data_IF_716047403867
#
_entry.id   IF_716047403867
#
_cell.length_a   1.000
_cell.length_b   1.000
_cell.length_c   1.000
_cell.angle_alpha   90.00
_cell.angle_beta   90.00
_cell.angle_gamma   90.00
#
_symmetry.space_group_name_H-M   'P 1'
#
loop_
_entity.id
_entity.type
_entity.pdbx_description
1 polymer ?
#
# COMPACT_ATOMS: atom_id res chain seq x y z
N UNK A 1 19.94 6.07 27.85
CA UNK A 1 20.03 4.73 27.71
C UNK A 1 20.34 4.68 26.34
N UNK A 2 21.43 3.23 25.86
CA UNK A 2 21.38 2.71 25.21
C UNK A 2 20.49 1.81 23.69
N UNK A 3 19.43 2.07 23.56
CA UNK A 3 18.72 1.06 22.91
C UNK A 3 19.14 -0.10 22.47
N UNK A 4 18.07 -1.35 22.18
CA UNK A 4 19.33 -2.07 21.52
C UNK A 4 18.74 -1.75 19.91
N UNK A 5 19.48 -2.76 18.91
CA UNK A 5 19.58 -2.41 17.65
C UNK A 5 17.97 -3.07 17.16
N UNK A 6 17.55 -2.02 16.21
CA UNK A 6 15.85 -2.81 15.94
C UNK A 6 16.46 -3.62 14.85
N UNK A 7 15.38 -4.81 14.60
CA UNK A 7 15.37 -5.25 13.48
C UNK A 7 15.38 -5.05 12.25
N UNK A 8 15.60 -5.83 11.13
CA UNK A 8 16.26 -5.13 9.73
C UNK A 8 14.25 -5.24 9.35
N UNK A 9 14.33 -4.41 8.48
CA UNK A 9 12.71 -3.59 7.92
C UNK A 9 12.46 -4.94 7.43
N UNK A 10 10.90 -5.02 7.53
CA UNK A 10 10.03 -6.26 6.68
C UNK A 10 10.23 -5.51 4.86
N UNK A 11 10.01 -4.82 5.19
CA UNK A 11 10.08 -3.90 3.48
C UNK A 11 11.04 -4.10 2.57
N UNK A 12 12.06 -4.84 3.26
CA UNK A 12 13.87 -4.87 2.62
C UNK A 12 13.52 -6.61 1.83
N UNK A 13 12.51 -7.02 2.24
CA UNK A 13 12.46 -8.11 2.07
C UNK A 13 10.82 -8.91 0.95
N UNK A 14 10.44 -7.78 0.86
CA UNK A 14 9.26 -7.60 -0.08
C UNK A 14 9.54 -8.50 -1.79
N UNK A 15 9.13 -9.77 -2.19
CA UNK A 15 9.16 -10.08 -3.40
C UNK A 15 9.07 -9.40 -4.84
N UNK A 16 8.47 -7.93 -4.55
CA UNK A 16 8.28 -7.05 -5.62
C UNK A 16 9.45 -6.55 -5.96
N UNK A 17 10.67 -6.54 -4.62
CA UNK A 17 12.23 -6.70 -5.23
C UNK A 17 12.69 -7.60 -5.82
N UNK A 18 12.46 -8.36 -6.28
CA UNK A 18 13.06 -9.79 -6.69
C UNK A 18 12.07 -9.68 -8.25
N UNK A 19 12.78 -10.12 -9.40
CA UNK A 19 12.60 -9.87 -10.85
C UNK A 19 12.32 -10.93 -10.73
N UNK A 20 11.94 -11.77 -10.19
CA UNK A 20 11.46 -13.18 -10.46
C UNK A 20 10.49 -13.89 -11.91
N UNK A 21 11.30 -15.27 -12.68
CA UNK A 21 10.65 -15.25 -13.73
C UNK A 21 9.23 -16.23 -13.03
N UNK A 22 8.07 -16.19 -14.21
CA UNK A 22 7.16 -16.94 -13.65
C UNK A 22 7.28 -18.60 -12.95
N UNK A 23 8.51 -19.19 -13.45
CA UNK A 23 9.10 -20.78 -13.00
C UNK A 23 9.24 -20.57 -11.79
N UNK A 24 9.99 -19.56 -11.05
CA UNK A 24 10.82 -19.33 -10.18
C UNK A 24 9.67 -18.48 -9.17
N UNK A 25 8.23 -18.19 -9.36
CA UNK A 25 7.41 -17.67 -8.82
C UNK A 25 6.74 -19.06 -8.29
N UNK A 26 6.19 -19.92 -9.61
CA UNK A 26 5.80 -21.01 -8.98
C UNK A 26 6.38 -21.84 -7.58
N UNK A 27 7.63 -22.02 -8.03
CA UNK A 27 8.52 -22.56 -6.74
C UNK A 27 8.12 -21.98 -5.40
N UNK A 28 8.14 -20.51 -5.44
CA UNK A 28 7.68 -20.08 -4.49
C UNK A 28 6.68 -19.86 -3.94
N UNK A 29 5.47 -19.96 -4.82
CA UNK A 29 4.14 -20.48 -4.17
C UNK A 29 4.20 -21.63 -3.60
N UNK A 30 4.33 -22.56 -4.57
CA UNK A 30 4.64 -24.05 -3.99
C UNK A 30 5.42 -24.45 -2.99
N UNK A 31 6.28 -23.78 -2.57
CA UNK A 31 7.11 -24.19 -1.41
C UNK A 31 5.71 -23.17 -0.16
N UNK A 32 5.48 -22.47 -0.12
CA UNK A 32 5.01 -21.51 0.88
C UNK A 32 3.72 -22.55 1.82
N UNK A 33 3.15 -23.51 0.42
CA UNK A 33 2.42 -24.72 0.87
C UNK A 33 3.18 -25.28 2.08
N UNK A 34 4.27 -25.61 2.20
CA UNK A 34 4.97 -26.27 3.14
C UNK A 34 5.64 -25.68 4.54
N UNK A 35 4.44 -25.68 5.49
CA UNK A 35 5.02 -24.70 6.39
C UNK A 35 6.31 -24.91 7.35
N UNK A 36 6.91 -26.37 7.10
CA UNK A 36 8.29 -26.69 7.61
C UNK A 36 9.12 -26.81 6.73
N UNK A 37 8.92 -25.91 5.31
CA UNK A 37 10.14 -26.42 4.10
C UNK A 37 9.80 -27.46 3.50
N UNK A 38 10.43 -27.63 2.32
CA UNK A 38 10.58 -28.70 1.34
C UNK A 38 11.33 -29.19 0.77
N UNK A 39 11.58 -30.70 0.60
CA UNK A 39 12.73 -31.13 -0.07
C UNK A 39 12.40 -30.87 -1.86
N UNK A 40 13.67 -30.40 -2.49
CA UNK A 40 13.60 -30.56 -4.28
C UNK A 40 12.57 -31.13 -4.41
N UNK A 41 12.42 -32.73 -4.19
CA UNK A 41 11.93 -33.88 -4.97
C UNK A 41 10.10 -33.43 -4.30
N UNK A 42 9.86 -33.14 -3.44
CA UNK A 42 8.47 -32.40 -3.23
C UNK A 42 8.04 -31.34 -3.89
N UNK A 43 8.71 -30.18 -4.09
CA UNK A 43 8.17 -29.44 -4.87
C UNK A 43 8.35 -30.04 -6.45
N UNK A 44 9.37 -30.72 -6.92
CA UNK A 44 9.30 -31.13 -8.15
C UNK A 44 7.84 -31.94 -8.40
N UNK A 45 7.51 -32.43 -7.25
CA UNK A 45 6.27 -33.30 -7.19
C UNK A 45 5.25 -32.45 -7.50
N UNK A 46 5.48 -31.23 -6.96
CA UNK A 46 3.44 -30.92 -6.83
C UNK A 46 3.77 -29.76 -7.77
N UNK A 47 4.88 -29.61 -8.35
CA UNK A 47 4.53 -28.84 -9.35
C UNK A 47 5.03 -29.68 -11.24
N UNK A 48 4.79 -30.69 -10.98
CA UNK A 48 4.84 -32.10 -12.30
C UNK A 48 6.30 -31.67 -12.89
N UNK A 49 7.27 -31.24 -12.33
CA UNK A 49 8.50 -30.87 -12.93
C UNK A 49 9.79 -32.02 -12.78
N UNK A 50 11.08 -32.07 -13.48
CA UNK A 50 11.71 -32.63 -13.37
C UNK A 50 12.44 -31.81 -11.83
N UNK A 51 12.66 -32.99 -11.22
CA UNK A 51 13.49 -32.80 -9.68
C UNK A 51 14.81 -31.78 -10.74
N UNK A 52 15.93 -32.10 -11.26
CA UNK A 52 16.94 -30.77 -11.35
C UNK A 52 16.59 -29.67 -12.23
N UNK A 53 15.09 -29.11 -12.62
CA UNK A 53 14.45 -28.02 -12.90
C UNK A 53 14.48 -27.19 -11.43
N UNK A 54 13.29 -28.10 -10.73
CA UNK A 54 13.14 -27.84 -9.69
C UNK A 54 14.50 -27.27 -8.68
N UNK A 55 15.69 -27.80 -8.83
CA UNK A 55 16.88 -27.87 -8.08
C UNK A 55 16.96 -26.41 -8.76
N UNK A 56 17.19 -26.36 -9.78
CA UNK A 56 17.84 -24.86 -10.83
C UNK A 56 17.34 -23.21 -10.25
N UNK A 57 15.84 -23.66 -9.97
CA UNK A 57 15.34 -22.59 -9.87
C UNK A 57 15.62 -22.43 -7.90
N UNK A 58 15.11 -23.77 -7.83
CA UNK A 58 15.82 -23.66 -5.51
C UNK A 58 17.11 -22.77 -5.39
N UNK A 59 18.03 -23.32 -6.03
CA UNK A 59 19.46 -22.29 -6.06
C UNK A 59 19.23 -21.33 -6.30
N UNK A 60 18.70 -20.50 -7.41
CA UNK A 60 18.74 -19.39 -8.14
C UNK A 60 17.82 -18.57 -6.80
N UNK A 61 16.87 -19.23 -6.16
CA UNK A 61 15.86 -18.42 -5.27
C UNK A 61 16.79 -18.53 -3.95
N UNK A 62 17.60 -19.25 -3.67
CA UNK A 62 18.59 -19.24 -2.20
C UNK A 62 19.49 -17.86 -2.93
N UNK A 63 20.26 -17.67 -3.93
CA UNK A 63 21.14 -16.47 -4.12
C UNK A 63 20.49 -15.30 -4.09
N UNK A 64 19.44 -15.05 -4.61
CA UNK A 64 18.32 -14.25 -4.12
C UNK A 64 18.10 -14.00 -3.19
N UNK A 65 18.37 -14.91 -2.12
CA UNK A 65 17.81 -14.82 -0.58
C UNK A 65 16.22 -15.00 -0.48
N UNK A 66 15.59 -15.24 -1.56
CA UNK A 66 13.83 -15.54 -1.24
C UNK A 66 13.50 -16.77 -0.56
N UNK A 67 14.63 -17.74 -0.88
CA UNK A 67 14.37 -19.51 0.25
C UNK A 67 15.93 -19.29 0.80
N UNK A 68 15.84 -20.04 1.82
CA UNK A 68 17.36 -20.30 2.58
C UNK A 68 16.79 -21.90 2.48
N UNK A 69 18.12 -22.52 2.57
CA UNK A 69 18.74 -23.83 2.84
C UNK A 69 18.84 -24.48 4.07
N UNK A 70 18.69 -25.52 4.47
CA UNK A 70 18.87 -26.41 5.76
C UNK A 70 19.45 -27.58 5.44
N UNK A 71 19.75 -28.12 6.27
CA UNK A 71 20.01 -29.65 6.50
C UNK A 71 19.24 -30.26 7.39
N UNK A 72 18.79 -31.36 6.32
CA UNK A 72 17.50 -32.21 6.67
C UNK A 72 18.42 -33.03 7.95
N UNK A 73 17.52 -33.09 9.40
CA UNK A 73 18.24 -34.29 10.10
C UNK A 73 18.27 -35.50 9.77
N UNK A 74 19.92 -35.75 9.71
CA UNK A 74 20.17 -37.34 9.11
C UNK A 74 20.47 -38.64 10.34
N UNK A 75 19.64 -39.88 10.62
CA UNK A 75 20.38 -40.82 11.22
C UNK A 75 21.19 -41.47 10.69
N UNK A 76 22.16 -41.40 9.48
CA UNK A 76 22.55 -42.23 8.87
C UNK A 76 23.65 -42.23 7.79
N UNK A 77 24.70 -42.88 7.55
CA UNK A 77 25.66 -42.73 6.35
C UNK A 77 24.71 -42.16 5.01
N UNK A 78 25.50 -40.59 4.06
CA UNK A 78 24.69 -40.04 2.91
C UNK A 78 25.12 -38.67 3.18
N UNK A 79 25.26 -38.06 1.80
CA UNK A 79 25.07 -36.41 1.72
C UNK A 79 23.75 -36.19 1.84
N UNK A 80 23.48 -35.44 3.16
CA UNK A 80 22.27 -34.33 4.08
C UNK A 80 21.40 -34.02 2.64
N UNK A 81 20.10 -34.63 2.80
CA UNK A 81 19.16 -33.98 2.16
C UNK A 81 19.10 -32.02 2.21
N UNK A 82 18.79 -31.55 1.78
CA UNK A 82 18.27 -29.96 2.12
C UNK A 82 16.79 -29.74 2.43
N UNK A 83 16.28 -29.14 3.04
CA UNK A 83 15.12 -28.30 3.29
C UNK A 83 14.89 -26.91 2.94
N UNK A 84 13.93 -26.89 1.78
CA UNK A 84 14.29 -25.42 1.72
C UNK A 84 12.76 -24.37 2.16
N UNK A 85 13.20 -23.43 2.72
CA UNK A 85 12.02 -22.78 3.29
C UNK A 85 12.52 -21.25 3.03
N UNK A 86 11.33 -20.49 2.94
CA UNK A 86 11.01 -19.06 2.36
C UNK A 86 11.43 -18.55 3.58
N UNK A 87 12.19 -17.10 2.96
CA UNK A 87 12.92 -16.22 3.71
C UNK A 87 11.92 -14.93 3.28
N UNK A 88 11.02 -15.08 2.51
CA UNK A 88 10.05 -13.88 2.02
C UNK A 88 8.83 -13.59 3.05
N UNK A 89 8.75 -12.83 2.94
CA UNK A 89 6.77 -13.08 3.77
C UNK A 89 5.75 -12.83 2.67
N UNK A 90 4.88 -13.22 3.72
CA UNK A 90 3.25 -13.20 3.43
C UNK A 90 3.14 -11.82 3.09
N UNK A 91 3.39 -10.73 2.02
CA UNK A 91 2.18 -9.33 1.85
C UNK A 91 1.11 -9.09 2.83
N UNK A 92 0.42 -9.99 1.75
CA UNK A 92 -1.39 -10.01 2.04
C UNK A 92 -1.39 -10.27 3.85
N UNK A 93 -0.93 -10.91 4.71
CA UNK A 93 -1.06 -11.73 5.89
C UNK A 93 -0.22 -9.91 6.34
N UNK A 94 0.82 -9.10 5.82
CA UNK A 94 1.23 -7.95 6.57
C UNK A 94 0.60 -7.19 6.68
N UNK A 95 -0.15 -7.17 5.40
CA UNK A 95 -1.20 -6.04 5.15
C UNK A 95 -2.37 -5.92 5.93
N UNK A 96 -2.89 -7.73 6.29
CA UNK A 96 -3.76 -7.57 6.79
C UNK A 96 -3.74 -7.12 8.87
N UNK A 97 -2.27 -7.69 8.78
CA UNK A 97 -2.20 -7.16 10.45
C UNK A 97 -1.87 -5.83 10.42
N UNK A 98 -1.33 -5.05 9.67
CA UNK A 98 -1.31 -3.43 9.42
C UNK A 98 -2.44 -2.89 9.42
N UNK A 99 -3.44 -4.00 8.71
CA UNK A 99 -5.33 -2.59 8.96
C UNK A 99 -5.89 -3.10 10.37
N UNK A 100 -5.66 -4.09 10.65
CA UNK A 100 -5.75 -4.85 11.88
C UNK A 100 -5.84 -4.13 13.02
N UNK A 101 -4.18 -3.71 13.25
CA UNK A 101 -3.77 -2.49 14.29
C UNK A 101 -4.50 -1.32 13.63
N UNK A 102 -4.37 -0.42 12.62
CA UNK A 102 -5.01 0.61 12.24
C UNK A 102 -6.32 0.92 12.85
N UNK A 103 -7.04 0.05 12.53
CA UNK A 103 -8.65 0.01 12.61
C UNK A 103 -8.51 -0.01 14.98
N UNK A 104 -8.09 -0.59 15.12
CA UNK A 104 -7.46 -0.52 16.54
C UNK A 104 -7.61 0.76 16.96
N UNK A 105 -6.10 1.07 16.42
CA UNK A 105 -6.04 2.46 16.85
C UNK A 105 -7.24 3.36 16.25
N UNK A 106 -7.58 4.05 15.14
CA UNK A 106 -8.78 4.45 14.84
C UNK A 106 -9.78 4.12 15.67
N UNK A 107 -10.43 3.39 16.41
CA UNK A 107 -11.52 3.04 17.39
C UNK A 107 -11.07 4.03 18.37
N UNK A 108 -9.79 3.17 19.17
CA UNK A 108 -9.77 4.24 20.28
C UNK A 108 -8.93 5.46 20.79
N UNK A 109 -8.70 6.34 18.86
CA UNK A 109 -8.50 7.66 18.86
C UNK A 109 -10.22 8.14 19.04
N UNK A 110 -10.68 7.61 18.26
CA UNK A 110 -12.30 7.85 17.91
C UNK A 110 -13.11 8.01 19.23
N UNK A 111 -12.97 6.79 20.24
CA UNK A 111 -13.53 6.55 21.12
C UNK A 111 -13.11 7.80 22.33
N UNK A 112 -11.79 8.25 22.47
CA UNK A 112 -11.03 9.30 23.83
C UNK A 112 -11.71 10.41 23.01
N UNK A 113 -11.67 10.86 21.40
CA UNK A 113 -12.29 12.26 20.98
C UNK A 113 -13.62 12.30 21.77
N UNK A 114 -14.28 11.43 21.24
CA UNK A 114 -16.19 11.75 21.00
C UNK A 114 -16.14 12.46 20.57
N UNK A 115 -16.94 13.61 20.47
CA UNK A 115 -17.66 14.45 19.93
C UNK A 115 -16.62 15.86 18.68
N UNK A 116 -15.27 15.53 19.33
CA UNK A 116 -14.24 15.85 18.19
C UNK A 116 -13.39 14.86 17.50
N UNK A 117 -13.78 13.60 17.38
CA UNK A 117 -13.40 12.42 16.17
C UNK A 117 -13.11 13.05 15.14
N UNK A 118 -13.64 13.62 14.30
CA UNK A 118 -13.66 14.40 12.94
C UNK A 118 -12.64 15.36 12.94
N UNK A 119 -12.74 16.46 13.80
CA UNK A 119 -11.98 16.88 14.05
C UNK A 119 -10.42 16.78 14.14
N UNK A 120 -10.24 15.59 15.02
CA UNK A 120 -8.59 15.12 15.47
C UNK A 120 -8.49 14.44 14.36
N UNK A 121 -9.22 13.52 13.59
CA UNK A 121 -8.65 12.89 12.50
C UNK A 121 -8.59 14.26 10.97
N UNK A 122 -9.38 14.97 10.97
CA UNK A 122 -8.80 15.75 10.03
C UNK A 122 -7.65 16.58 10.36
N UNK A 123 -7.15 16.96 11.28
CA UNK A 123 -6.16 17.53 11.94
C UNK A 123 -5.06 16.94 11.82
N UNK A 124 -4.83 15.20 11.79
CA UNK A 124 -4.18 14.33 11.88
C UNK A 124 -3.49 14.04 10.17
N UNK A 125 -4.84 14.13 9.74
CA UNK A 125 -4.51 14.27 8.20
C UNK A 125 -3.99 15.56 7.68
N UNK A 126 -4.02 16.69 8.07
CA UNK A 126 -3.68 18.01 7.87
C UNK A 126 -1.87 17.48 8.14
N UNK A 127 -1.47 17.72 9.26
CA UNK A 127 -0.26 16.93 9.33
C UNK A 127 0.46 15.55 8.90
N UNK A 128 0.04 14.86 8.54
CA UNK A 128 0.42 13.76 7.09
C UNK A 128 0.09 14.59 5.83
N UNK A 129 -0.67 15.28 5.66
CA UNK A 129 -0.55 16.20 4.29
C UNK A 129 0.88 17.23 3.98
N UNK A 130 1.40 17.94 5.18
CA UNK A 130 1.94 18.79 5.43
C UNK A 130 3.89 18.11 5.26
N UNK A 131 3.52 16.69 5.26
CA UNK A 131 5.14 16.19 5.05
C UNK A 131 5.02 15.55 3.80
N UNK A 132 4.04 15.57 3.21
CA UNK A 132 3.75 14.92 1.18
C UNK A 132 4.46 16.13 0.35
N UNK A 133 3.82 17.51 1.06
CA UNK A 133 4.39 18.41 0.31
C UNK A 133 6.13 18.78 0.68
N UNK A 134 6.07 18.75 1.64
CA UNK A 134 8.02 18.83 1.70
C UNK A 134 8.65 18.14 1.12
N UNK A 135 8.08 17.08 0.74
CA UNK A 135 8.65 15.75 -0.18
C UNK A 135 8.45 15.97 -1.25
N UNK A 136 7.93 17.40 -1.91
CA UNK A 136 8.15 18.19 -3.32
C UNK A 136 6.61 17.65 -4.06
N UNK A 137 5.48 17.71 -3.76
CA UNK A 137 4.55 17.92 -4.42
C UNK A 137 4.11 19.14 -4.94
N UNK A 138 4.63 19.56 -5.60
CA UNK A 138 4.24 21.29 -6.52
C UNK A 138 3.55 20.82 -7.58
N UNK A 139 2.71 21.38 -8.00
CA UNK A 139 2.21 21.14 -9.52
C UNK A 139 1.68 22.59 -9.90
N UNK A 140 2.36 23.44 -11.03
CA UNK A 140 2.20 24.07 -11.60
C UNK A 140 0.71 24.48 -12.67
N UNK A 141 -0.11 23.10 -12.52
CA UNK A 141 -0.84 22.99 -13.21
C UNK A 141 -2.30 22.27 -12.93
N UNK A 142 -3.14 21.78 -13.80
CA UNK A 142 -4.44 20.92 -13.18
C UNK A 142 -3.84 19.80 -13.76
N UNK A 143 -2.91 19.65 -14.96
CA UNK A 143 -2.69 18.20 -15.61
C UNK A 143 -1.37 17.78 -14.78
N UNK A 144 -0.59 18.49 -14.12
CA UNK A 144 0.16 17.64 -13.64
C UNK A 144 -0.06 17.42 -12.13
N UNK A 145 -1.12 18.32 -11.66
CA UNK A 145 -1.62 17.88 -10.09
C UNK A 145 -2.59 16.14 -10.36
N UNK A 146 -3.51 16.18 -11.08
CA UNK A 146 -3.77 14.82 -11.43
C UNK A 146 -3.13 13.90 -11.70
N UNK A 147 -1.69 14.19 -13.13
CA UNK A 147 -1.11 12.80 -13.23
C UNK A 147 -0.08 12.34 -11.68
N UNK A 148 0.27 13.43 -11.23
CA UNK A 148 0.79 13.11 -9.74
C UNK A 148 0.04 12.66 -8.49
N UNK A 149 -0.94 12.86 -8.64
CA UNK A 149 -2.17 12.58 -7.60
C UNK A 149 -2.31 11.04 -8.20
N UNK A 150 -2.71 10.60 -9.42
CA UNK A 150 -2.94 9.24 -9.80
C UNK A 150 -1.79 8.24 -9.97
N UNK A 151 -0.59 8.90 -9.84
CA UNK A 151 0.55 7.71 -9.83
C UNK A 151 0.63 7.53 -8.43
N UNK A 152 0.71 8.49 -7.80
CA UNK A 152 0.49 8.28 -6.26
C UNK A 152 -0.65 7.44 -5.37
N UNK A 153 -1.94 7.61 -5.93
CA UNK A 153 -3.41 7.09 -5.91
C UNK A 153 -2.75 5.55 -6.08
N UNK A 154 -2.56 5.38 -6.86
CA UNK A 154 -2.26 3.49 -7.68
C UNK A 154 -0.88 2.83 -7.09
N UNK A 155 -0.17 3.86 -6.73
CA UNK A 155 0.94 3.39 -5.74
C UNK A 155 1.12 2.91 -4.93
N UNK A 156 -0.13 3.84 -3.88
CA UNK A 156 -0.96 3.24 -2.60
C UNK A 156 -2.12 1.93 -2.88
N UNK A 157 -2.58 1.62 -3.79
CA UNK A 157 -3.49 0.45 -4.00
C UNK A 157 -4.95 1.22 -4.22
N UNK A 158 -5.60 2.42 -4.50
CA UNK A 158 -6.56 3.37 -4.65
C UNK A 158 -7.33 2.49 -6.01
N UNK A 159 -7.00 2.62 -6.67
CA UNK A 159 -7.38 2.01 -8.01
C UNK A 159 -8.05 3.70 -9.05
N UNK A 160 -7.48 4.40 -8.97
CA UNK A 160 -7.74 5.82 -9.51
C UNK A 160 -8.27 5.60 -11.24
N UNK A 161 -9.29 6.08 -11.47
CA UNK A 161 -9.76 6.81 -12.57
C UNK A 161 -10.14 8.16 -12.73
N UNK A 162 -9.85 8.87 -13.68
CA UNK A 162 -9.92 10.61 -14.43
C UNK A 162 -11.22 10.02 -15.06
N UNK A 163 -11.96 10.79 -14.36
CA UNK A 163 -13.32 11.04 -15.23
C UNK A 163 -12.92 12.61 -15.95
N UNK A 164 -13.57 12.64 -17.31
CA UNK A 164 -13.40 13.51 -18.24
C UNK A 164 -14.28 14.46 -17.45
N UNK A 165 -14.53 15.95 -17.24
CA UNK A 165 -15.52 16.66 -17.00
C UNK A 165 -16.14 17.05 -18.34
N UNK A 166 -17.39 16.77 -18.59
CA UNK A 166 -17.89 17.80 -19.72
C UNK A 166 -18.16 19.02 -19.66
N UNK A 167 -16.92 20.07 -19.66
CA UNK A 167 -17.53 21.53 -18.92
C UNK A 167 -17.85 22.18 -20.18
N UNK A 168 -19.39 22.47 -19.99
CA UNK A 168 -19.84 23.78 -21.19
C UNK A 168 -19.21 25.61 -20.35
N UNK A 169 -18.29 25.40 -18.93
CA UNK A 169 -18.50 25.94 -18.10
C UNK A 169 -16.74 26.53 -18.31
N UNK A 170 -16.77 27.31 -18.01
CA UNK A 170 -14.94 28.59 -17.90
C UNK A 170 -14.19 27.84 -17.09
N UNK A 171 -14.49 26.68 -16.55
CA UNK A 171 -13.41 26.58 -15.29
C UNK A 171 -12.75 25.15 -15.57
N UNK A 172 -11.67 24.94 -15.70
CA UNK A 172 -10.47 23.70 -15.53
C UNK A 172 -11.20 22.91 -14.12
N UNK A 173 -12.13 21.60 -14.66
CA UNK A 173 -12.11 20.62 -13.45
C UNK A 173 -11.75 19.60 -13.81
N UNK A 174 -11.05 18.53 -13.28
CA UNK A 174 -10.77 17.17 -13.25
C UNK A 174 -11.33 16.66 -11.88
N UNK A 175 -12.18 15.28 -12.38
CA UNK A 175 -12.64 14.75 -11.27
C UNK A 175 -12.06 13.06 -11.30
N UNK A 176 -11.61 12.23 -10.16
CA UNK A 176 -10.67 10.96 -9.88
C UNK A 176 -11.58 10.11 -9.24
N UNK A 177 -12.02 9.46 -10.16
CA UNK A 177 -12.57 8.45 -8.80
C UNK A 177 -11.79 6.98 -8.13
N UNK A 178 -12.20 6.48 -7.51
CA UNK A 178 -10.98 5.57 -6.53
C UNK A 178 -12.37 4.42 -7.05
N UNK A 179 -11.62 3.37 -6.88
CA UNK A 179 -12.43 2.23 -7.10
C UNK A 179 -12.42 0.89 -6.10
N UNK A 180 -10.70 1.57 -5.27
CA UNK A 180 -10.07 0.60 -4.41
C UNK A 180 -9.97 1.64 -3.30
N UNK A 181 -10.24 0.73 -1.94
CA UNK A 181 -9.17 1.13 -0.64
C UNK A 181 -8.45 0.46 0.03
N UNK A 182 -7.09 0.96 0.02
CA UNK A 182 -6.27 0.11 0.73
C UNK A 182 -6.89 -0.28 2.18
N UNK A 183 -7.46 0.37 3.11
CA UNK A 183 -7.65 0.10 4.48
C UNK A 183 -9.31 -0.43 4.39
N UNK A 184 -9.88 -0.63 3.70
CA UNK A 184 -10.71 -1.78 3.92
C UNK A 184 -10.39 -2.92 4.13
N UNK A 185 -10.78 -3.43 5.40
CA UNK A 185 -10.55 -4.89 5.47
C UNK A 185 -10.87 -6.11 4.72
N UNK A 186 -10.43 -7.65 5.09
CA UNK A 186 -11.18 -8.46 4.34
C UNK A 186 -12.36 -8.71 4.70
N UNK A 187 -13.08 -8.68 5.77
CA UNK A 187 -14.46 -8.60 6.18
C UNK A 187 -14.99 -7.37 5.37
N UNK A 188 -14.86 -6.17 4.52
CA UNK A 188 -14.94 -5.11 4.56
C UNK A 188 -15.77 -4.21 5.52
N UNK A 189 -14.63 -4.13 6.33
CA UNK A 189 -14.78 -3.12 7.73
C UNK A 189 -14.03 -1.98 7.01
N UNK A 190 -14.69 -0.76 6.93
CA UNK A 190 -13.93 0.24 6.62
C UNK A 190 -14.25 1.45 8.27
N UNK A 191 -13.56 2.23 8.66
CA UNK A 191 -13.22 2.99 9.55
C UNK A 191 -13.85 4.73 9.04
N UNK A 192 -14.76 5.48 9.42
CA UNK A 192 -14.99 6.73 9.20
C UNK A 192 -14.16 7.83 9.71
N UNK A 193 -13.61 7.41 10.91
CA UNK A 193 -11.96 8.25 11.37
C UNK A 193 -11.28 7.91 10.08
N UNK A 194 -10.81 6.72 9.19
CA UNK A 194 -9.55 6.94 8.54
C UNK A 194 -9.78 8.08 7.37
N UNK A 195 -11.21 8.31 6.78
CA UNK A 195 -12.03 8.73 5.57
C UNK A 195 -11.60 10.36 6.23
N UNK A 196 -12.11 10.48 7.65
CA UNK A 196 -11.86 11.79 7.60
C UNK A 196 -10.43 12.27 7.76
N UNK A 197 -9.34 11.32 8.08
CA UNK A 197 -8.12 11.52 8.15
C UNK A 197 -7.25 12.06 6.57
N UNK A 198 -7.90 11.06 5.48
CA UNK A 198 -7.71 11.24 4.41
C UNK A 198 -8.19 12.92 3.72
N UNK A 199 -9.51 13.14 4.21
CA UNK A 199 -9.85 14.45 3.89
C UNK A 199 -8.75 15.56 4.62
N UNK A 200 -8.79 15.23 5.69
CA UNK A 200 -7.58 16.47 6.11
C UNK A 200 -6.42 16.32 5.68
N UNK A 201 -5.90 15.26 4.86
CA UNK A 201 -4.54 15.47 4.23
C UNK A 201 -4.93 16.38 2.94
N UNK A 202 -6.46 16.12 2.25
CA UNK A 202 -6.27 16.68 0.92
C UNK A 202 -6.45 18.47 1.06
N UNK A 203 -6.90 18.50 2.23
CA UNK A 203 -7.46 20.13 3.17
C UNK A 203 -6.57 21.14 3.02
N UNK A 204 -5.49 20.30 3.42
CA UNK A 204 -4.22 21.14 3.69
C UNK A 204 -3.32 21.43 2.54
N UNK A 205 -3.59 20.61 1.24
CA UNK A 205 -2.97 20.86 -0.35
C UNK A 205 -3.53 22.54 -0.87
N UNK A 206 -4.73 22.90 -0.12
CA UNK A 206 -5.78 24.06 -0.55
C UNK A 206 -4.87 25.23 -0.33
N UNK A 207 -4.19 25.03 1.19
CA UNK A 207 -3.43 27.28 1.31
C UNK A 207 -2.29 26.52 0.32
N UNK A 208 -1.61 25.84 -0.31
CA UNK A 208 -0.30 25.68 -0.66
C UNK A 208 0.16 25.75 -2.20
N UNK A 209 -1.29 25.42 -2.99
CA UNK A 209 -1.47 25.45 -4.20
C UNK A 209 -2.34 26.29 -4.94
N UNK A 210 -2.68 26.67 -6.52
CA UNK A 210 -3.51 27.53 -6.52
C UNK A 210 -5.16 26.57 -7.32
N UNK A 211 -4.70 25.48 -6.68
CA UNK A 211 -5.78 24.38 -7.37
C UNK A 211 -6.51 23.99 -6.09
N UNK A 212 -8.22 23.97 -6.29
CA UNK A 212 -8.58 23.58 -4.88
C UNK A 212 -8.54 22.33 -5.24
N UNK A 213 -8.11 21.11 -4.19
CA UNK A 213 -8.52 19.86 -4.09
C UNK A 213 -9.38 19.27 -3.15
N UNK A 214 -10.79 18.52 -3.42
CA UNK A 214 -11.41 18.35 -2.54
C UNK A 214 -11.78 16.62 -2.64
N UNK A 215 -11.51 16.08 -1.27
CA UNK A 215 -12.12 14.76 -1.39
C UNK A 215 -13.43 14.78 -0.76
N UNK A 216 -14.00 14.03 -1.33
CA UNK A 216 -15.67 13.44 -0.98
C UNK A 216 -15.35 11.74 -0.65
N UNK A 217 -15.18 11.66 0.62
CA UNK A 217 -15.27 10.12 0.65
C UNK A 217 -16.50 9.14 0.56
N UNK A 218 -16.70 8.00 0.31
CA UNK A 218 -17.49 6.71 0.76
C UNK A 218 -19.04 7.82 -0.09
N UNK A 219 -18.72 7.82 -1.60
CA UNK A 219 -19.97 7.97 -2.02
C UNK A 219 -21.14 7.26 -1.70
N UNK A 220 -22.40 7.05 -2.28
CA UNK A 220 -23.20 6.42 -2.56
C UNK A 220 -23.23 4.93 -3.45
N UNK A 221 -21.86 4.70 -4.33
CA UNK A 221 -21.84 3.65 -4.85
C UNK A 221 -20.24 2.85 -4.23
N UNK A 222 -20.31 3.56 -3.04
CA UNK A 222 -18.98 2.75 -1.74
C UNK A 222 -17.59 3.39 -2.67
N UNK A 223 -17.26 4.39 -3.41
CA UNK A 223 -16.26 4.75 -4.13
C UNK A 223 -15.87 6.29 -3.84
N UNK A 224 -14.89 6.73 -3.96
CA UNK A 224 -14.39 7.61 -3.28
C UNK A 224 -13.91 9.02 -4.17
N UNK A 225 -14.37 10.07 -4.24
CA UNK A 225 -13.86 10.95 -5.72
C UNK A 225 -12.70 12.32 -4.75
N UNK A 226 -11.89 12.19 -5.99
CA UNK A 226 -10.94 13.45 -5.60
C UNK A 226 -11.55 14.71 -7.01
N UNK A 227 -11.83 16.08 -6.84
CA UNK A 227 -12.64 16.83 -7.27
C UNK A 227 -11.04 17.89 -7.40
N UNK A 228 -10.96 18.38 -8.52
CA UNK A 228 -9.59 19.41 -8.64
C UNK A 228 -9.96 20.61 -9.72
N UNK A 229 -9.71 21.57 -8.93
CA UNK A 229 -9.99 22.78 -10.07
C UNK A 229 -9.27 24.12 -9.54
N UNK A 230 -9.42 24.61 -10.87
CA UNK A 230 -8.55 26.03 -10.53
C UNK A 230 -9.29 26.95 -9.23
N UNK A 231 -8.57 27.79 -8.58
CA UNK A 231 -9.50 28.61 -7.33
C UNK A 231 -9.73 29.65 -8.18
N UNK A 232 -10.31 30.69 -8.35
CA UNK A 232 -11.12 31.88 -8.40
C UNK A 232 -10.26 33.05 -8.18
N UNK A 233 -9.82 33.53 -9.44
CA UNK A 233 -9.30 35.06 -8.43
C UNK A 233 -10.09 35.84 -7.80
N UNK A 234 -11.24 36.04 -7.87
CA UNK A 234 -12.73 36.48 -7.26
C UNK A 234 -12.81 36.15 -5.70
N UNK A 235 -12.41 35.03 -4.60
CA UNK A 235 -12.43 34.90 -3.56
C UNK A 235 -11.46 35.32 -2.54
N UNK A 236 -10.13 36.19 -3.64
CA UNK A 236 -8.92 36.48 -2.64
C UNK A 236 -9.39 38.17 -1.96
N UNK A 237 -10.21 38.26 -2.24
CA UNK A 237 -10.79 39.55 -2.24
C UNK A 237 -11.83 39.98 -1.01
N UNK A 238 -12.25 38.70 -0.51
CA UNK A 238 -13.27 39.17 0.71
C UNK A 238 -12.92 38.66 1.78
N UNK A 239 -11.55 38.18 2.14
CA UNK A 239 -10.77 37.88 3.57
C UNK A 239 -10.20 38.60 3.83
N UNK A 240 -10.30 39.76 3.63
CA UNK A 240 -9.41 40.80 3.87
C UNK A 240 -10.17 42.46 4.10
N UNK A 241 -11.08 42.06 4.46
CA UNK A 241 -12.06 43.04 5.17
C UNK A 241 -12.67 43.13 6.54
#
# INVERSE_FOLDING_TARGET
MIHPPRPRPVTELFPESLRLSPKQRAVLDALDEFPNGAKVGEIAKALGMHTNTARGHLEELVAMEAVFAVAAPTTGRGRPQLIYKLRIPNNKTIADQYLALINIMAQHLEDSAGSHAKQLAQQIGREAGARLIDEGFSSANIQEAVDALCKHLRDMGFDPEVIPTTTNSRKKRVDVCMHSCPFVSKDGELKDFVCDVHQGMMQHHKDLSPLHIDLQPLLADGKCMVSISEVDEDESINDKQ
#
